data_IF_090187156815
#
_entry.id   IF_090187156815
#
_cell.length_a   1.000
_cell.length_b   1.000
_cell.length_c   1.000
_cell.angle_alpha   90.00
_cell.angle_beta   90.00
_cell.angle_gamma   90.00
#
_symmetry.space_group_name_H-M   'P 1'
#
loop_
_entity.id
_entity.type
_entity.pdbx_description
1 polymer ?
#
# COMPACT_ATOMS: atom_id res chain seq x y z
N UNK A 1 -11.02 -15.69 -9.38
CA UNK A 1 -9.93 -16.08 -9.91
C UNK A 1 -9.68 -17.82 -9.69
N UNK A 2 -8.81 -18.32 -9.77
CA UNK A 2 -8.42 -19.92 -9.00
C UNK A 2 -7.31 -19.73 -7.28
N UNK A 3 -8.25 -20.11 -6.36
CA UNK A 3 -7.31 -20.29 -5.37
C UNK A 3 -6.57 -20.87 -5.29
N UNK A 4 -4.92 -20.14 -5.34
CA UNK A 4 -3.49 -20.86 -5.07
C UNK A 4 -3.31 -20.84 -3.54
N UNK A 5 -3.95 -21.72 -2.86
CA UNK A 5 -3.48 -22.42 -1.78
C UNK A 5 -3.14 -21.53 -0.42
N UNK A 6 -2.65 -20.37 -0.63
CA UNK A 6 -1.98 -20.26 0.98
C UNK A 6 -2.06 -18.97 0.79
N UNK A 7 -2.13 -17.69 0.19
CA UNK A 7 -2.07 -16.44 0.04
C UNK A 7 -3.01 -15.82 -0.22
N UNK A 8 -3.73 -14.98 1.15
CA UNK A 8 -5.25 -14.74 0.63
C UNK A 8 -4.73 -13.20 1.21
N UNK A 9 -5.58 -12.39 -0.20
CA UNK A 9 -6.08 -11.11 0.04
C UNK A 9 -6.91 -10.75 1.06
N UNK A 10 -6.27 -9.94 2.35
CA UNK A 10 -7.05 -9.50 3.08
C UNK A 10 -7.54 -8.27 3.17
N UNK A 11 -8.81 -7.70 3.32
CA UNK A 11 -9.10 -6.35 3.34
C UNK A 11 -10.02 -6.47 4.83
N UNK A 12 -9.70 -5.59 5.46
CA UNK A 12 -10.92 -5.13 6.61
C UNK A 12 -11.77 -4.72 5.78
N UNK A 13 -12.06 -3.86 4.82
CA UNK A 13 -13.07 -3.65 3.90
C UNK A 13 -14.10 -3.02 4.71
N UNK A 14 -15.61 -2.71 4.55
CA UNK A 14 -16.51 -2.02 5.09
C UNK A 14 -17.17 -2.34 6.60
N UNK A 15 -16.02 -2.81 7.41
CA UNK A 15 -16.64 -3.18 8.40
C UNK A 15 -15.46 -1.80 9.97
N UNK A 16 -14.38 -1.59 8.99
CA UNK A 16 -13.98 -0.55 9.96
C UNK A 16 -14.75 0.53 10.16
N UNK A 17 -14.68 1.46 11.47
CA UNK A 17 -15.45 2.90 11.97
C UNK A 17 -14.73 3.99 11.56
N UNK A 18 -15.15 5.25 11.69
CA UNK A 18 -14.38 6.09 11.65
C UNK A 18 -13.31 6.45 12.64
N UNK A 19 -12.77 6.71 12.58
CA UNK A 19 -11.18 6.72 13.87
C UNK A 19 -10.36 5.47 14.06
N UNK A 20 -10.61 4.21 13.31
CA UNK A 20 -10.01 3.27 13.59
C UNK A 20 -9.19 2.75 12.33
N UNK A 21 -8.30 1.69 12.36
CA UNK A 21 -6.98 1.44 11.30
C UNK A 21 -7.70 0.83 10.49
N UNK A 22 -7.61 1.04 9.22
CA UNK A 22 -8.11 0.84 8.02
C UNK A 22 -6.83 -0.04 7.49
N UNK A 23 -7.09 -1.10 6.78
CA UNK A 23 -5.86 -1.88 6.34
C UNK A 23 -6.21 -3.06 5.56
N UNK A 24 -5.14 -3.05 4.55
CA UNK A 24 -5.68 -4.26 3.39
C UNK A 24 -4.21 -4.93 3.02
N UNK A 25 -3.89 -6.07 2.60
CA UNK A 25 -2.66 -6.80 2.26
C UNK A 25 -2.85 -7.55 0.93
N UNK A 26 -2.64 -7.12 -0.44
CA UNK A 26 -2.61 -7.84 -1.77
C UNK A 26 -1.35 -8.40 -1.70
N UNK A 27 -1.50 -9.64 -2.61
CA UNK A 27 -0.49 -10.07 -3.34
C UNK A 27 -0.89 -9.66 -4.96
N UNK A 28 -0.14 -9.09 -5.58
CA UNK A 28 0.05 -8.17 -6.81
C UNK A 28 1.45 -8.70 -7.67
N UNK A 29 1.34 -8.66 -8.72
CA UNK A 29 2.06 -8.75 -10.00
C UNK A 29 2.52 -7.45 -10.24
N UNK A 30 3.83 -6.40 -9.21
CA UNK A 30 4.35 -5.19 -9.58
C UNK A 30 4.86 -4.77 -10.99
N UNK A 31 5.83 -5.99 -11.15
CA UNK A 31 6.59 -5.94 -12.58
C UNK A 31 6.59 -7.66 -13.41
N UNK A 32 6.70 -7.21 -14.36
CA UNK A 32 6.97 -8.15 -15.68
C UNK A 32 7.59 -9.30 -15.36
N UNK A 33 7.75 -9.58 -13.86
CA UNK A 33 8.12 -11.40 -13.50
C UNK A 33 7.67 -12.09 -13.62
N UNK A 34 6.49 -11.80 -13.28
CA UNK A 34 5.15 -12.50 -12.86
C UNK A 34 5.34 -12.97 -11.65
N UNK A 35 6.12 -12.58 -10.30
CA UNK A 35 6.25 -12.82 -9.09
C UNK A 35 5.25 -11.95 -8.42
N UNK A 36 4.72 -12.54 -7.42
CA UNK A 36 3.34 -12.00 -6.85
C UNK A 36 4.37 -11.27 -5.57
N UNK A 37 3.67 -10.06 -5.79
CA UNK A 37 4.76 -9.30 -3.90
C UNK A 37 3.63 -8.89 -3.84
N UNK A 38 3.88 -8.89 -1.61
CA UNK A 38 2.76 -8.63 -1.10
C UNK A 38 2.92 -7.09 -0.81
N UNK A 39 1.71 -6.34 -1.11
CA UNK A 39 1.55 -5.03 -1.14
C UNK A 39 0.57 -4.56 0.49
N UNK A 40 1.03 -4.13 1.20
CA UNK A 40 0.41 -3.60 2.39
C UNK A 40 0.22 -2.25 2.81
N UNK A 41 -1.12 -2.11 3.23
CA UNK A 41 -1.91 -0.89 3.09
C UNK A 41 -2.38 -0.46 4.39
N UNK A 42 -1.68 1.13 5.57
CA UNK A 42 -2.56 0.88 6.34
C UNK A 42 -2.89 2.02 6.37
N UNK A 43 -4.28 2.80 6.94
CA UNK A 43 -4.77 3.97 6.75
C UNK A 43 -4.94 4.00 8.21
N UNK A 44 -4.29 4.60 9.45
CA UNK A 44 -4.12 5.06 10.59
C UNK A 44 -5.63 5.56 10.90
N UNK A 45 -5.79 6.37 10.42
CA UNK A 45 -7.03 7.86 11.20
C UNK A 45 -7.86 7.44 9.71
N UNK A 46 -8.52 6.54 9.21
CA UNK A 46 -9.92 5.94 8.55
C UNK A 46 -10.57 7.13 8.76
N UNK A 47 -11.58 8.05 7.92
CA UNK A 47 -12.50 8.80 7.75
C UNK A 47 -13.27 8.50 6.71
N UNK A 48 -13.78 6.79 6.42
CA UNK A 48 -14.92 7.23 5.54
C UNK A 48 -13.92 6.86 4.17
N UNK A 49 -14.88 6.78 3.10
CA UNK A 49 -14.29 7.03 1.85
C UNK A 49 -13.77 8.11 0.97
N UNK A 50 -12.70 8.00 0.24
CA UNK A 50 -12.13 9.38 -0.08
C UNK A 50 -10.38 9.18 -0.42
N UNK A 51 -9.58 10.02 -0.82
CA UNK A 51 -8.37 9.97 -0.78
C UNK A 51 -7.44 10.33 0.66
N UNK A 52 -6.47 9.58 0.76
CA UNK A 52 -5.75 9.38 2.05
C UNK A 52 -4.28 9.81 0.90
N UNK A 53 -3.31 10.91 1.59
CA UNK A 53 -1.71 10.88 1.73
C UNK A 53 -1.03 10.49 2.53
N UNK A 54 0.38 10.90 2.04
CA UNK A 54 1.43 9.66 3.00
C UNK A 54 1.36 10.43 4.47
N UNK A 55 0.30 11.51 5.23
CA UNK A 55 0.00 11.68 6.47
C UNK A 55 -0.97 10.45 6.96
N UNK A 56 -1.57 9.95 6.28
CA UNK A 56 -2.70 9.13 7.12
C UNK A 56 -2.31 7.48 6.47
N UNK A 57 -1.56 7.33 5.30
CA UNK A 57 -1.39 6.01 5.20
C UNK A 57 0.22 5.53 4.93
N UNK A 58 0.24 4.55 5.23
CA UNK A 58 1.51 3.79 5.03
C UNK A 58 1.22 2.62 4.48
N UNK A 59 2.22 2.61 3.03
CA UNK A 59 2.54 1.33 2.05
C UNK A 59 3.66 0.70 2.20
N UNK A 60 3.34 -0.79 2.35
CA UNK A 60 4.75 -1.63 2.32
C UNK A 60 4.72 -2.59 0.61
N UNK A 61 5.82 -2.70 0.48
CA UNK A 61 5.88 -3.17 -0.80
C UNK A 61 6.67 -4.63 -0.75
N UNK A 62 6.48 -6.17 -0.56
CA UNK A 62 7.74 -6.63 -0.45
C UNK A 62 7.95 -7.83 -1.20
N UNK A 63 9.13 -8.35 -1.33
CA UNK A 63 8.69 -9.39 -2.45
C UNK A 63 8.33 -11.00 -2.11
N UNK A 64 8.63 -12.08 -2.72
CA UNK A 64 7.82 -12.97 -1.70
C UNK A 64 9.06 -13.85 -1.37
N UNK A 65 10.45 -13.44 -1.23
CA UNK A 65 11.68 -14.21 -1.42
C UNK A 65 12.36 -12.89 -0.21
N UNK A 66 11.63 -12.08 0.59
CA UNK A 66 11.80 -10.86 0.91
C UNK A 66 12.80 -10.33 1.28
N UNK A 67 13.68 -10.78 -0.22
CA UNK A 67 15.47 -10.09 -0.56
C UNK A 67 15.08 -8.86 -0.53
N UNK A 68 13.80 -7.94 -1.06
CA UNK A 68 13.51 -6.83 -1.56
C UNK A 68 12.20 -6.18 -0.81
N UNK A 69 12.35 -4.73 -0.14
CA UNK A 69 11.11 -4.28 0.31
C UNK A 69 11.25 -3.20 0.22
N UNK A 70 10.26 -2.04 -0.11
CA UNK A 70 10.25 -0.37 -0.04
C UNK A 70 9.03 -0.10 0.71
N UNK A 71 9.24 1.17 1.24
CA UNK A 71 8.17 1.43 2.28
C UNK A 71 7.83 3.11 1.45
N UNK A 72 6.68 3.56 2.17
CA UNK A 72 6.24 5.03 2.16
C UNK A 72 7.32 5.43 3.25
N UNK A 73 8.03 6.51 3.35
CA UNK A 73 8.92 7.10 4.31
C UNK A 73 8.26 8.16 4.87
N UNK A 74 8.38 9.36 5.99
CA UNK A 74 7.90 10.27 6.61
C UNK A 74 8.72 10.97 5.94
N UNK A 75 8.63 12.21 6.30
CA UNK A 75 9.73 13.68 6.39
C UNK A 75 10.45 13.40 7.21
N UNK A 76 11.81 13.51 7.01
CA UNK A 76 13.10 13.64 7.52
C UNK A 76 13.28 15.37 8.02
N UNK A 77 13.25 15.72 8.96
CA UNK A 77 13.59 16.62 9.35
C UNK A 77 15.12 17.14 8.94
N UNK A 78 15.44 16.13 9.99
CA UNK A 78 17.32 15.89 10.06
C UNK A 78 18.54 15.92 8.82
N UNK A 79 17.77 15.41 7.86
CA UNK A 79 18.14 14.88 6.71
C UNK A 79 17.74 15.94 5.54
N UNK A 80 17.23 17.03 5.92
CA UNK A 80 15.93 17.56 5.30
C UNK A 80 15.39 17.39 4.08
N UNK A 81 14.65 15.91 3.98
CA UNK A 81 13.90 14.72 2.77
C UNK A 81 12.63 15.58 3.25
N UNK A 82 11.78 15.31 1.87
CA UNK A 82 10.36 15.42 2.24
C UNK A 82 9.86 13.97 2.26
N UNK A 83 8.58 13.73 2.61
CA UNK A 83 7.77 12.63 2.87
C UNK A 83 7.83 12.30 0.80
N UNK A 84 7.74 10.73 1.30
CA UNK A 84 7.45 10.17 -0.06
C UNK A 84 5.98 10.55 -0.54
N UNK A 85 5.65 10.82 -1.92
CA UNK A 85 4.40 11.32 -2.30
C UNK A 85 3.39 9.76 -2.43
N UNK A 86 2.37 9.97 -1.27
CA UNK A 86 1.30 8.95 -1.72
C UNK A 86 0.08 9.25 -1.67
N UNK A 87 -0.86 8.97 -2.28
CA UNK A 87 -2.42 9.39 -2.84
C UNK A 87 -2.98 7.75 -2.99
N UNK A 88 -3.57 7.33 -1.92
CA UNK A 88 -4.19 6.17 -1.92
C UNK A 88 -6.14 6.65 -1.81
N UNK A 89 -6.71 6.12 -2.84
CA UNK A 89 -8.21 6.63 -2.47
C UNK A 89 -8.89 5.25 -2.73
N UNK A 90 -9.81 5.46 -1.54
CA UNK A 90 -10.70 4.09 -1.23
C UNK A 90 -12.26 4.74 -1.96
N UNK A 91 -12.95 3.76 -2.45
CA UNK A 91 -14.27 4.52 -3.21
C UNK A 91 -15.61 4.02 -2.08
N UNK A 92 -16.53 4.28 -2.71
CA UNK A 92 -17.93 4.43 -1.70
C UNK A 92 -18.25 3.02 -1.22
N UNK A 93 -17.59 1.98 -2.07
CA UNK A 93 -18.14 0.27 -1.98
C UNK A 93 -16.95 0.09 -0.51
N UNK A 94 -15.73 0.69 -0.29
CA UNK A 94 -14.48 0.25 0.96
C UNK A 94 -13.99 -1.16 0.11
N UNK A 95 -14.24 -1.28 -1.25
CA UNK A 95 -13.71 -2.81 -1.82
C UNK A 95 -13.07 -2.45 -2.60
N UNK A 96 -12.67 -1.32 -3.46
CA UNK A 96 -11.99 -1.10 -4.49
C UNK A 96 -11.34 0.46 -4.16
N UNK A 97 -10.43 1.24 -5.28
CA UNK A 97 -10.29 2.30 -5.19
C UNK A 97 -8.76 2.50 -6.11
N UNK A 98 -7.97 3.43 -6.01
CA UNK A 98 -6.92 3.45 -6.30
C UNK A 98 -5.50 3.94 -5.49
N UNK A 99 -4.28 3.41 -6.20
CA UNK A 99 -3.08 3.80 -5.85
C UNK A 99 -2.32 4.45 -6.46
N UNK A 100 -1.08 5.52 -5.75
CA UNK A 100 -0.15 6.30 -6.92
C UNK A 100 0.73 6.71 -5.68
N UNK A 101 1.83 5.90 -5.34
CA UNK A 101 2.61 5.86 -4.09
C UNK A 101 4.23 5.74 -4.70
N UNK A 102 5.10 6.83 -4.50
CA UNK A 102 6.41 6.60 -4.45
C UNK A 102 6.92 6.12 -3.03
N UNK A 103 7.60 4.77 -3.10
CA UNK A 103 8.22 4.21 -1.94
C UNK A 103 9.73 4.38 -2.36
N UNK A 104 10.31 4.19 -0.78
CA UNK A 104 11.80 3.80 -0.38
C UNK A 104 11.76 2.74 -0.47
N UNK A 105 13.23 2.37 -0.79
CA UNK A 105 14.41 1.20 -0.58
C UNK A 105 14.53 0.96 0.94
N UNK A 106 13.80 -0.02 1.32
CA UNK A 106 13.73 -0.60 2.99
C UNK A 106 15.47 -0.41 3.07
N UNK A 107 16.01 -1.07 2.01
CA UNK A 107 17.77 -1.76 2.65
C UNK A 107 18.67 -0.75 2.55
N UNK A 108 18.88 0.45 0.88
CA UNK A 108 19.09 1.22 0.77
C UNK A 108 19.07 2.93 1.12
N UNK A 109 17.74 3.17 1.55
CA UNK A 109 17.21 4.52 2.03
C UNK A 109 17.06 5.07 0.66
N UNK A 110 17.10 4.71 -0.39
CA UNK A 110 16.84 5.30 -1.56
C UNK A 110 15.61 5.63 -2.02
N UNK A 111 15.28 7.13 -1.58
CA UNK A 111 13.65 7.88 -1.69
C UNK A 111 13.02 7.44 -3.15
N UNK A 112 11.58 7.25 -3.27
CA UNK A 112 10.97 7.17 -4.65
C UNK A 112 12.18 6.26 -5.57
N UNK A 113 12.30 5.09 -4.63
CA UNK A 113 13.22 3.92 -5.44
C UNK A 113 12.23 3.05 -6.65
N UNK A 114 11.04 3.35 -6.00
CA UNK A 114 9.71 2.20 -6.88
C UNK A 114 8.52 3.04 -6.41
N UNK A 115 7.70 3.20 -8.02
CA UNK A 115 6.99 4.08 -7.95
C UNK A 115 5.39 2.93 -8.48
N UNK A 116 4.80 2.59 -7.61
CA UNK A 116 3.34 1.89 -7.69
C UNK A 116 2.74 2.39 -8.15
N UNK A 117 1.51 2.00 -9.03
CA UNK A 117 0.12 3.00 -9.35
C UNK A 117 -0.59 1.33 -10.17
N UNK A 118 -1.91 1.87 -9.65
CA UNK A 118 -3.06 1.09 -10.24
C UNK A 118 -4.02 1.04 -9.06
N UNK A 119 -4.73 -0.01 -9.41
CA UNK A 119 -6.46 -0.02 -9.36
C UNK A 119 -6.46 -1.36 -8.07
N UNK A 120 -6.88 -1.29 -7.25
CA UNK A 120 -7.17 -2.53 -6.36
C UNK A 120 -8.43 -2.29 -6.06
N UNK A 121 -8.86 -4.06 -5.68
CA UNK A 121 -10.27 -4.46 -4.88
C UNK A 121 -10.19 -5.74 -4.22
N UNK A 122 -11.33 -5.81 -3.33
CA UNK A 122 -11.03 -6.98 -2.35
C UNK A 122 -11.61 -7.94 -2.84
N UNK A 123 -11.69 -7.79 -4.52
CA UNK A 123 -12.57 -9.15 -4.72
C UNK A 123 -11.55 -10.27 -5.64
N UNK A 124 -10.80 -10.26 -5.75
CA UNK A 124 -9.83 -10.73 -7.01
C UNK A 124 -10.56 -11.52 -8.12
#
# INVERSE_FOLDING_TARGET
MPDQGTQQTFCSGAKVRNGEIWSESFYANVDTSGDEWQLNIIVENFRGPGTYTNKDVKISLQSPDNSKAWLNQDADPTNKLNADKVMFTIDRTLQSGSIDALLTNASSGKRGAEHITGTWNCRG
#
